data_IF_724429350953
#
_entry.id   IF_724429350953
#
_cell.length_a   1.000
_cell.length_b   1.000
_cell.length_c   1.000
_cell.angle_alpha   90.00
_cell.angle_beta   90.00
_cell.angle_gamma   90.00
#
_symmetry.space_group_name_H-M   'P 1'
#
loop_
_entity.id
_entity.type
_entity.pdbx_description
1 polymer ?
#
# COMPACT_ATOMS: atom_id res chain seq x y z
N UNK A 1 -7.04 18.33 -18.44
CA UNK A 1 -6.02 18.12 -17.40
C UNK A 1 -5.44 17.18 -17.88
N UNK A 2 -3.83 17.37 -18.29
CA UNK A 2 -3.14 16.03 -18.95
C UNK A 2 -2.54 15.15 -17.71
N UNK A 3 -3.23 13.99 -17.96
CA UNK A 3 -2.27 13.13 -17.10
C UNK A 3 -1.07 12.27 -17.56
N UNK A 4 -0.28 12.49 -16.71
CA UNK A 4 1.33 11.75 -16.66
C UNK A 4 1.11 10.60 -16.31
N UNK A 5 1.18 9.75 -17.92
CA UNK A 5 1.19 8.18 -17.08
C UNK A 5 2.02 7.45 -16.56
N UNK A 6 3.15 8.01 -17.11
CA UNK A 6 4.64 7.74 -16.73
C UNK A 6 4.67 7.71 -15.44
N UNK A 7 4.45 8.96 -14.71
CA UNK A 7 4.57 9.65 -13.50
C UNK A 7 3.70 8.36 -12.88
N UNK A 8 2.25 7.85 -13.11
CA UNK A 8 1.76 7.37 -12.22
C UNK A 8 1.89 6.07 -12.38
N UNK A 9 2.64 5.51 -13.17
CA UNK A 9 2.58 3.46 -13.32
C UNK A 9 3.91 4.06 -12.64
N UNK A 10 5.09 4.42 -12.60
CA UNK A 10 6.13 4.17 -11.29
C UNK A 10 5.63 4.14 -10.16
N UNK A 11 4.33 4.82 -9.82
CA UNK A 11 4.12 4.66 -8.55
C UNK A 11 3.74 2.99 -8.20
N UNK A 12 3.72 2.31 -8.97
CA UNK A 12 3.26 0.75 -9.45
C UNK A 12 4.13 -0.51 -9.27
N UNK A 13 5.43 -0.91 -8.33
CA UNK A 13 6.42 -1.14 -8.33
C UNK A 13 5.88 -2.56 -9.37
N UNK A 14 5.21 -3.38 -9.58
CA UNK A 14 4.48 -4.56 -10.02
C UNK A 14 4.41 -4.60 -11.62
N UNK A 15 4.59 -3.60 -12.20
CA UNK A 15 4.58 -3.04 -14.00
C UNK A 15 6.30 -3.01 -14.57
N UNK A 16 6.94 -3.08 -12.91
CA UNK A 16 7.79 -3.44 -13.80
C UNK A 16 8.76 -4.83 -13.90
N UNK A 17 7.45 -5.42 -13.32
CA UNK A 17 8.38 -7.06 -13.96
C UNK A 17 7.74 -7.79 -15.11
N UNK A 18 8.72 -8.88 -15.08
CA UNK A 18 8.53 -9.39 -16.61
C UNK A 18 8.65 -10.93 -16.38
N UNK A 19 7.56 -11.27 -17.06
CA UNK A 19 7.86 -12.52 -17.28
C UNK A 19 8.21 -13.42 -18.64
N UNK A 20 9.14 -14.65 -18.47
CA UNK A 20 10.50 -14.96 -19.26
C UNK A 20 11.07 -13.65 -20.30
N UNK A 21 11.42 -12.86 -19.70
CA UNK A 21 11.72 -11.73 -20.27
C UNK A 21 10.70 -10.94 -20.93
N UNK A 22 9.45 -10.74 -20.66
CA UNK A 22 8.10 -10.12 -21.58
C UNK A 22 7.76 -8.74 -20.40
N UNK A 23 7.18 -7.94 -20.52
CA UNK A 23 6.53 -6.94 -19.56
C UNK A 23 5.47 -7.98 -19.20
N UNK A 24 4.88 -7.77 -18.08
CA UNK A 24 3.70 -8.52 -17.46
C UNK A 24 2.52 -7.30 -17.88
N UNK A 25 1.62 -8.01 -18.18
CA UNK A 25 0.35 -6.94 -18.39
C UNK A 25 -1.04 -6.97 -17.89
N UNK A 26 -1.49 -6.43 -16.49
CA UNK A 26 -2.60 -6.37 -16.49
C UNK A 26 -3.58 -6.09 -16.40
N UNK A 27 -4.08 -6.75 -17.03
CA UNK A 27 -5.74 -6.30 -17.48
C UNK A 27 -6.92 -7.31 -16.62
N UNK A 28 -6.96 -7.46 -15.37
CA UNK A 28 -7.79 -8.00 -14.59
C UNK A 28 -7.93 -7.44 -13.16
N UNK A 29 -7.71 -5.98 -13.41
CA UNK A 29 -8.40 -5.37 -12.16
C UNK A 29 -10.15 -5.77 -11.51
N UNK A 30 -10.78 -6.02 -12.24
CA UNK A 30 -12.10 -6.39 -11.27
C UNK A 30 -11.75 -7.22 -10.18
N UNK A 31 -10.92 -8.62 -10.52
CA UNK A 31 -10.44 -9.75 -9.74
C UNK A 31 -9.51 -8.92 -8.44
N UNK A 32 -8.61 -7.92 -9.15
CA UNK A 32 -7.80 -7.21 -7.59
C UNK A 32 -6.93 -6.32 -8.26
N UNK A 33 -6.83 -4.81 -7.91
CA UNK A 33 -5.92 -4.23 -7.98
C UNK A 33 -4.35 -4.62 -7.74
N UNK A 34 -3.41 -4.10 -8.42
CA UNK A 34 -2.25 -3.53 -8.18
C UNK A 34 -1.71 -2.65 -7.16
N UNK A 35 -0.90 -3.01 -6.12
CA UNK A 35 -1.15 -1.80 -5.09
C UNK A 35 0.44 -0.85 -5.51
N UNK A 36 -0.05 0.45 -4.96
CA UNK A 36 1.12 1.62 -5.09
C UNK A 36 2.05 1.42 -4.18
N UNK A 37 3.42 1.75 -4.23
CA UNK A 37 4.27 1.91 -3.69
C UNK A 37 4.31 2.50 -2.41
N UNK A 38 3.43 3.62 -2.12
CA UNK A 38 2.77 4.63 -1.17
C UNK A 38 2.02 3.97 0.18
N UNK A 39 0.86 3.07 -0.58
CA UNK A 39 0.59 2.21 0.27
C UNK A 39 1.09 0.73 0.71
N UNK A 40 2.15 0.21 0.16
CA UNK A 40 3.17 -0.81 0.59
C UNK A 40 4.26 -0.71 1.48
N UNK A 41 4.50 0.68 1.48
CA UNK A 41 5.12 1.64 2.41
C UNK A 41 4.78 1.76 4.06
N UNK A 42 3.58 2.64 3.49
CA UNK A 42 2.57 2.90 5.06
C UNK A 42 1.82 1.69 5.49
N UNK A 43 1.97 0.78 5.47
CA UNK A 43 1.05 -1.02 5.25
C UNK A 43 2.62 -1.58 6.39
N UNK A 44 4.16 -1.44 5.43
CA UNK A 44 5.36 -1.93 6.15
C UNK A 44 5.80 -1.12 7.11
N UNK A 45 5.25 0.22 7.57
CA UNK A 45 5.75 1.40 8.63
C UNK A 45 4.94 0.73 9.75
N UNK A 46 3.53 0.78 9.31
CA UNK A 46 2.68 0.29 10.46
C UNK A 46 2.72 -0.95 11.23
N UNK A 47 3.10 -2.36 10.31
CA UNK A 47 3.71 -3.01 11.18
C UNK A 47 4.80 -2.96 11.33
N UNK A 48 6.16 -2.68 11.54
CA UNK A 48 7.07 -2.32 12.43
C UNK A 48 7.41 -1.55 13.53
N UNK A 49 5.79 -0.48 13.24
CA UNK A 49 6.20 0.53 14.75
C UNK A 49 4.93 0.56 15.20
N UNK A 50 4.34 -0.12 14.59
CA UNK A 50 2.37 0.16 15.53
C UNK A 50 1.70 -1.59 15.70
N UNK A 51 2.59 -2.21 14.96
CA UNK A 51 1.57 -3.56 15.33
C UNK A 51 1.03 -3.86 16.60
N UNK A 52 0.03 -3.76 17.03
CA UNK A 52 -0.36 -4.16 18.30
C UNK A 52 -2.03 -5.09 18.43
N UNK A 53 -2.40 -5.61 19.24
CA UNK A 53 -3.71 -5.59 19.68
C UNK A 53 -4.42 -4.36 19.77
N UNK A 54 -5.62 -4.05 19.86
CA UNK A 54 -5.74 -2.75 20.54
C UNK A 54 -6.59 -2.56 21.85
N UNK A 55 -6.86 -1.63 22.42
CA UNK A 55 -7.02 -1.03 24.19
C UNK A 55 -6.11 -1.14 25.00
N UNK A 56 -4.97 -1.44 24.59
CA UNK A 56 -4.13 -1.60 25.29
C UNK A 56 -3.52 -0.20 25.91
N UNK A 57 -3.09 -0.11 27.07
CA UNK A 57 -2.16 1.10 27.55
C UNK A 57 -0.58 1.45 27.37
N UNK A 58 -0.14 0.32 26.16
CA UNK A 58 1.49 0.51 26.39
C UNK A 58 0.95 1.08 24.38
N UNK A 59 2.38 1.70 24.59
CA UNK A 59 2.63 3.19 23.15
C UNK A 59 2.14 2.63 22.01
N UNK A 60 2.18 0.96 21.53
CA UNK A 60 1.72 0.35 20.39
C UNK A 60 0.44 0.23 19.85
N UNK A 61 0.00 -0.19 20.83
CA UNK A 61 -1.38 -0.31 20.89
C UNK A 61 -2.24 1.22 20.79
N UNK A 62 -1.66 1.88 21.75
CA UNK A 62 -2.01 3.41 21.46
C UNK A 62 -1.99 4.14 19.86
N UNK A 63 -1.07 3.78 19.17
CA UNK A 63 -0.99 4.38 18.07
C UNK A 63 -1.33 3.47 16.76
N UNK A 64 -1.83 2.23 17.45
CA UNK A 64 -2.62 1.26 15.92
C UNK A 64 -4.07 1.71 16.42
N UNK A 65 -4.34 2.04 17.13
CA UNK A 65 -6.19 2.60 17.76
C UNK A 65 -6.26 3.78 16.98
N UNK A 66 -4.94 5.14 17.15
CA UNK A 66 -5.11 6.13 16.48
C UNK A 66 -5.52 6.12 15.02
N UNK A 67 -4.29 5.29 14.68
CA UNK A 67 -4.70 5.26 12.81
C UNK A 67 -5.72 4.26 12.51
N UNK A 68 -6.00 3.27 13.30
CA UNK A 68 -7.92 3.30 12.80
C UNK A 68 -8.57 4.18 12.93
N UNK A 69 -8.73 5.01 14.29
CA UNK A 69 -9.63 6.08 14.06
C UNK A 69 -9.50 7.04 12.88
N UNK A 70 -8.23 7.28 12.10
CA UNK A 70 -7.95 8.33 11.62
C UNK A 70 -8.20 7.82 9.66
N UNK A 71 -8.48 6.49 9.83
CA UNK A 71 -9.00 5.66 8.98
C UNK A 71 -10.46 5.89 8.35
N UNK A 72 -10.86 6.08 9.71
CA UNK A 72 -12.69 6.58 9.41
C UNK A 72 -13.24 7.98 9.36
N UNK A 73 -12.44 8.99 9.45
CA UNK A 73 -12.71 10.13 9.06
C UNK A 73 -12.54 10.19 7.35
#
# INVERSE_FOLDING_TARGET
>A
MKFDLEKIRTQFPTLAITDEGRSRVYLDNPAGTQVPLQVIDRMRDYLIQCNANQGGRFSTSLESDRILEEAHQ
#
